data_IF_572802856240
#
_entry.id   IF_572802856240
#
_cell.length_a   1.000
_cell.length_b   1.000
_cell.length_c   1.000
_cell.angle_alpha   90.00
_cell.angle_beta   90.00
_cell.angle_gamma   90.00
#
_symmetry.space_group_name_H-M   'P 1'
#
loop_
_entity.id
_entity.type
_entity.pdbx_description
1 polymer ?
#
# COMPACT_ATOMS: atom_id res chain seq x y z
N UNK A 1 -56.47 2.66 36.95
CA UNK A 1 -55.47 3.84 35.53
C UNK A 1 -53.79 3.99 36.22
N UNK A 2 -53.28 3.30 35.21
CA UNK A 2 -51.97 2.79 35.86
C UNK A 2 -51.09 4.36 35.20
N UNK A 3 -50.01 4.22 36.38
CA UNK A 3 -48.72 5.03 35.86
C UNK A 3 -47.54 4.49 35.71
N UNK A 4 -47.20 5.06 34.34
CA UNK A 4 -46.07 4.45 34.07
C UNK A 4 -44.96 5.65 33.73
N UNK A 5 -44.22 6.34 34.35
CA UNK A 5 -43.20 7.03 34.30
C UNK A 5 -41.70 6.15 33.64
N UNK A 6 -41.26 6.66 32.32
CA UNK A 6 -40.17 5.92 31.81
C UNK A 6 -38.92 6.69 32.45
N UNK A 7 -38.50 5.91 33.53
CA UNK A 7 -37.22 6.53 34.14
C UNK A 7 -36.00 5.28 33.02
N UNK A 8 -35.04 6.41 31.94
CA UNK A 8 -33.91 5.76 31.81
C UNK A 8 -33.21 5.39 32.26
N UNK A 9 -32.65 4.06 33.02
CA UNK A 9 -31.64 3.30 33.40
C UNK A 9 -30.43 3.03 32.70
N UNK A 10 -29.07 3.57 32.42
CA UNK A 10 -28.20 3.18 31.76
C UNK A 10 -27.52 2.09 32.15
N UNK A 11 -28.12 0.55 31.54
CA UNK A 11 -27.20 -0.66 31.95
C UNK A 11 -25.90 -0.57 30.98
N UNK A 12 -25.03 -0.57 31.86
CA UNK A 12 -23.58 -0.84 31.61
C UNK A 12 -23.34 -2.30 30.95
N UNK A 13 -23.25 -2.30 29.38
CA UNK A 13 -22.59 -3.70 29.00
C UNK A 13 -21.64 -4.34 29.60
N UNK A 14 -21.33 -5.21 30.15
CA UNK A 14 -20.13 -6.18 30.43
C UNK A 14 -19.31 -6.47 29.15
N UNK A 15 -17.98 -5.92 28.85
CA UNK A 15 -16.89 -6.56 27.84
C UNK A 15 -17.10 -7.96 28.12
N UNK A 16 -17.28 -9.03 27.67
CA UNK A 16 -16.38 -10.48 27.90
C UNK A 16 -14.56 -10.10 27.51
N UNK A 17 -14.25 -9.80 28.59
CA UNK A 17 -12.84 -10.07 28.58
C UNK A 17 -12.15 -11.44 28.70
N UNK A 18 -12.11 -12.39 27.27
CA UNK A 18 -11.75 -13.32 27.30
C UNK A 18 -9.53 -13.87 27.02
N UNK A 19 -9.29 -13.81 28.11
CA UNK A 19 -8.27 -14.92 28.98
C UNK A 19 -7.04 -15.22 27.59
N UNK A 20 -6.76 -14.48 26.75
CA UNK A 20 -5.10 -15.21 26.72
C UNK A 20 -3.71 -15.03 27.54
N UNK A 21 -3.99 -15.80 28.43
CA UNK A 21 -2.93 -15.59 29.16
C UNK A 21 -2.27 -17.06 29.83
N UNK A 22 -1.72 -17.38 28.51
CA UNK A 22 -0.45 -18.30 28.69
C UNK A 22 1.00 -17.57 28.42
N UNK A 23 1.13 -17.16 29.43
CA UNK A 23 2.86 -17.28 29.48
C UNK A 23 3.63 -17.88 29.07
N UNK A 24 4.12 -17.92 27.61
CA UNK A 24 5.33 -18.30 27.28
C UNK A 24 6.51 -17.12 27.02
N UNK A 25 7.46 -17.55 28.48
CA UNK A 25 8.89 -17.35 28.38
C UNK A 25 9.46 -17.45 27.46
N UNK A 26 9.81 -17.10 26.71
CA UNK A 26 11.14 -17.48 25.79
C UNK A 26 12.43 -17.66 26.72
N UNK A 27 12.95 -18.80 27.30
CA UNK A 27 14.44 -18.83 27.80
C UNK A 27 15.29 -19.00 26.52
N UNK A 28 15.77 -18.48 26.09
CA UNK A 28 16.58 -18.48 24.80
C UNK A 28 17.94 -18.45 25.27
N UNK A 29 19.05 -18.86 25.76
CA UNK A 29 20.72 -18.17 26.59
C UNK A 29 21.14 -18.16 24.92
N UNK A 30 20.86 -16.55 24.34
CA UNK A 30 21.73 -16.27 23.24
C UNK A 30 23.20 -15.53 23.91
N UNK A 31 24.04 -16.40 24.09
CA UNK A 31 25.52 -15.68 24.23
C UNK A 31 26.05 -15.89 22.91
N UNK A 32 25.47 -14.73 22.41
CA UNK A 32 25.57 -13.83 20.96
C UNK A 32 27.59 -13.56 21.38
N UNK A 33 28.89 -14.29 21.23
CA UNK A 33 30.23 -14.40 21.39
C UNK A 33 30.63 -13.42 19.93
N UNK A 34 30.60 -12.10 20.22
CA UNK A 34 30.92 -11.08 18.92
C UNK A 34 32.47 -11.35 18.70
N UNK A 35 32.73 -12.16 17.99
CA UNK A 35 33.96 -13.13 17.53
C UNK A 35 34.07 -11.88 15.88
N UNK A 36 34.81 -10.30 16.30
CA UNK A 36 34.93 -9.55 15.37
C UNK A 36 36.53 -10.10 14.34
N UNK A 37 36.15 -10.54 13.09
CA UNK A 37 36.75 -10.63 11.84
C UNK A 37 36.07 -9.77 10.72
N UNK A 38 36.99 -8.61 11.04
CA UNK A 38 37.06 -7.78 9.57
C UNK A 38 37.89 -8.41 8.81
N UNK A 39 36.14 -8.64 8.09
CA UNK A 39 36.47 -9.38 5.99
C UNK A 39 36.33 -8.17 5.61
N UNK A 40 37.58 -7.82 4.72
CA UNK A 40 37.84 -6.28 4.22
C UNK A 40 36.77 -6.76 2.85
N UNK A 41 35.41 -6.34 3.12
CA UNK A 41 34.55 -6.14 1.89
C UNK A 41 34.93 -5.38 0.64
N UNK A 42 35.35 -5.35 -0.39
CA UNK A 42 35.57 -4.74 -1.62
C UNK A 42 34.34 -4.50 -1.79
N UNK A 43 34.11 -3.22 -1.84
CA UNK A 43 32.79 -2.02 -2.03
C UNK A 43 32.88 -1.93 -3.77
N UNK A 44 32.31 -3.40 -3.87
CA UNK A 44 31.82 -2.73 -5.53
C UNK A 44 30.19 -2.33 -4.98
N UNK A 45 30.30 -1.20 -6.08
CA UNK A 45 29.46 -0.01 -5.69
C UNK A 45 28.11 -0.97 -6.23
N UNK A 46 26.90 -1.27 -5.73
CA UNK A 46 25.88 -1.76 -6.33
C UNK A 46 25.85 -1.14 -8.19
N UNK A 47 25.69 -2.04 -9.21
CA UNK A 47 25.49 -1.29 -10.39
C UNK A 47 23.65 -0.83 -10.46
N UNK A 48 23.84 0.26 -10.42
CA UNK A 48 22.50 1.12 -10.59
C UNK A 48 22.20 0.54 -11.44
N UNK A 49 21.49 -0.66 -11.09
CA UNK A 49 20.37 -1.20 -12.60
C UNK A 49 18.91 0.06 -12.66
N UNK A 50 19.50 0.48 -14.07
CA UNK A 50 18.60 1.47 -14.40
C UNK A 50 17.30 0.93 -15.18
N UNK A 51 16.14 0.76 -14.29
CA UNK A 51 15.04 0.18 -15.63
C UNK A 51 14.68 1.24 -16.36
N UNK A 52 14.51 0.38 -17.41
CA UNK A 52 13.74 1.57 -18.90
C UNK A 52 12.85 2.37 -18.11
N UNK A 53 12.68 3.63 -18.53
CA UNK A 53 11.48 4.64 -18.32
C UNK A 53 10.46 3.82 -17.78
N UNK A 54 9.54 4.69 -16.63
CA UNK A 54 8.52 3.69 -16.27
C UNK A 54 7.68 4.78 -16.94
N UNK A 55 6.90 3.39 -17.45
CA UNK A 55 5.74 4.03 -18.73
C UNK A 55 5.14 4.83 -18.07
N UNK A 56 4.53 5.72 -18.92
CA UNK A 56 4.07 7.31 -18.35
C UNK A 56 2.73 6.90 -18.25
N UNK A 57 2.81 6.20 -19.25
CA UNK A 57 0.80 5.73 -19.01
C UNK A 57 0.33 4.71 -18.27
N UNK A 58 1.39 3.83 -17.88
CA UNK A 58 1.19 2.92 -16.66
C UNK A 58 0.87 3.44 -15.54
N UNK A 59 2.08 4.26 -15.56
CA UNK A 59 1.72 5.04 -13.29
C UNK A 59 0.82 6.33 -13.76
N UNK A 60 -0.01 6.66 -15.10
CA UNK A 60 -1.04 7.71 -14.88
C UNK A 60 -2.10 7.00 -14.78
N UNK A 61 -2.53 5.64 -15.49
CA UNK A 61 -3.44 5.02 -15.46
C UNK A 61 -3.77 4.46 -14.10
N UNK A 62 -2.49 4.14 -13.42
CA UNK A 62 -2.33 3.15 -12.20
C UNK A 62 -3.03 4.03 -10.77
N UNK A 63 -2.18 5.42 -10.93
CA UNK A 63 -2.92 6.47 -10.43
C UNK A 63 -4.18 6.70 -9.98
N UNK A 64 -4.67 6.88 -11.15
CA UNK A 64 -5.83 6.95 -11.56
C UNK A 64 -6.90 5.89 -10.69
N UNK A 65 -6.86 4.93 -11.00
CA UNK A 65 -7.24 3.45 -10.15
C UNK A 65 -7.00 3.08 -8.83
N UNK A 66 -5.93 3.76 -8.29
CA UNK A 66 -5.40 4.05 -6.93
C UNK A 66 -6.43 5.22 -5.86
N UNK A 67 -6.28 6.05 -6.77
CA UNK A 67 -7.35 7.40 -6.50
C UNK A 67 -8.90 6.77 -6.05
N UNK A 68 -9.36 6.28 -7.13
CA UNK A 68 -10.34 6.21 -6.78
C UNK A 68 -11.01 4.77 -6.33
N UNK A 69 -9.81 3.97 -5.79
CA UNK A 69 -9.91 2.84 -4.67
C UNK A 69 -9.93 3.29 -3.48
N UNK A 70 -8.97 4.40 -3.54
CA UNK A 70 -8.88 4.56 -2.03
C UNK A 70 -9.95 5.39 -1.59
N UNK A 71 -10.17 6.20 -2.31
CA UNK A 71 -11.52 7.85 -2.18
C UNK A 71 -12.45 6.59 -1.59
N UNK A 72 -12.86 5.46 -2.38
CA UNK A 72 -14.38 5.01 -2.09
C UNK A 72 -14.03 3.54 -0.23
N UNK A 73 -12.45 3.07 -0.49
CA UNK A 73 -12.41 2.49 0.71
C UNK A 73 -12.43 3.24 1.78
N UNK A 74 -11.76 4.72 1.95
CA UNK A 74 -11.70 5.73 2.78
C UNK A 74 -13.16 6.72 3.51
N UNK A 75 -13.80 6.44 2.17
CA UNK A 75 -15.30 7.03 2.50
C UNK A 75 -16.01 5.94 3.25
N UNK A 76 -15.66 4.96 3.66
CA UNK A 76 -16.43 4.00 4.75
C UNK A 76 -16.38 4.93 5.99
N UNK A 77 -15.12 5.64 6.46
CA UNK A 77 -14.64 6.04 7.90
C UNK A 77 -14.84 7.35 7.70
N UNK A 78 -16.11 7.76 7.41
CA UNK A 78 -16.65 9.25 6.95
C UNK A 78 -16.67 10.22 8.57
N UNK A 79 -16.63 9.08 9.95
CA UNK A 79 -16.30 9.57 11.57
C UNK A 79 -14.64 9.63 11.43
N UNK A 80 -13.98 9.37 10.47
CA UNK A 80 -12.40 9.72 10.58
C UNK A 80 -11.99 10.81 9.99
N UNK A 81 -12.47 11.23 8.47
CA UNK A 81 -11.73 11.23 7.43
C UNK A 81 -13.05 12.89 7.25
N UNK A 82 -14.24 12.90 7.44
CA UNK A 82 -15.35 13.76 7.62
C UNK A 82 -14.74 14.70 5.83
N UNK A 83 -14.79 15.72 5.87
CA UNK A 83 -14.51 16.71 4.88
C UNK A 83 -13.14 17.08 4.18
N UNK A 84 -12.18 16.14 5.18
CA UNK A 84 -10.81 16.49 4.48
C UNK A 84 -10.39 14.71 4.02
N UNK A 85 -11.06 14.46 3.68
CA UNK A 85 -11.03 12.57 2.66
C UNK A 85 -10.19 12.93 1.29
N UNK A 86 -11.05 13.74 0.43
CA UNK A 86 -10.37 14.29 -0.72
C UNK A 86 -8.72 14.81 -0.82
N UNK A 87 -8.42 15.81 0.11
CA UNK A 87 -7.17 16.29 0.62
C UNK A 87 -6.12 14.93 0.75
N UNK A 88 -6.52 14.21 2.11
CA UNK A 88 -5.84 12.82 2.03
C UNK A 88 -5.72 12.65 0.95
N UNK A 89 -6.99 11.87 0.16
CA UNK A 89 -6.35 11.00 -1.09
C UNK A 89 -5.65 11.92 -1.82
N UNK A 90 -5.68 12.85 -1.76
CA UNK A 90 -4.75 13.85 -3.14
C UNK A 90 -3.23 13.60 -2.61
N UNK A 91 -2.88 13.77 -1.14
CA UNK A 91 -1.47 13.18 -0.73
C UNK A 91 -0.87 11.85 -0.98
N UNK A 92 -2.12 11.11 -0.83
CA UNK A 92 -2.02 9.70 -1.06
C UNK A 92 -1.42 9.62 -2.34
N UNK A 93 -2.09 9.97 -3.33
CA UNK A 93 -2.16 10.01 -5.06
C UNK A 93 -1.04 10.47 -5.08
N UNK A 94 -0.62 11.65 -5.25
CA UNK A 94 0.76 12.34 -5.15
C UNK A 94 1.99 11.98 -5.41
N UNK A 95 2.28 11.37 -3.58
CA UNK A 95 3.55 10.28 -3.62
C UNK A 95 3.62 9.00 -4.47
N UNK A 96 2.22 8.23 -4.50
CA UNK A 96 1.70 6.84 -5.30
C UNK A 96 2.65 7.60 -6.95
N UNK A 97 1.90 8.98 -7.30
CA UNK A 97 2.60 8.77 -8.74
C UNK A 97 3.92 8.99 -8.73
N UNK A 98 4.55 9.65 -7.61
CA UNK A 98 6.05 10.47 -7.81
C UNK A 98 6.47 8.77 -7.78
N UNK A 99 5.97 7.85 -6.57
CA UNK A 99 6.84 6.65 -7.15
C UNK A 99 6.72 5.74 -8.23
N UNK A 100 5.62 5.45 -8.62
CA UNK A 100 5.51 4.90 -9.95
C UNK A 100 6.63 5.34 -11.04
N UNK A 101 6.74 6.98 -10.89
CA UNK A 101 7.21 7.55 -12.02
C UNK A 101 8.94 7.63 -12.28
N UNK A 102 9.43 7.03 -10.66
CA UNK A 102 10.80 7.40 -10.58
C UNK A 102 11.40 5.84 -10.19
N UNK A 103 10.63 5.55 -9.05
CA UNK A 103 11.25 4.10 -8.43
C UNK A 103 10.52 2.58 -8.68
N UNK A 104 9.58 2.81 -9.05
CA UNK A 104 8.64 1.82 -9.24
C UNK A 104 9.32 0.52 -11.15
N UNK A 105 9.59 -0.25 -10.88
CA UNK A 105 10.58 -0.96 -11.83
C UNK A 105 9.75 -2.16 -12.12
N UNK A 106 8.95 -2.34 -11.92
CA UNK A 106 7.89 -3.58 -12.53
C UNK A 106 7.54 -4.42 -11.21
N UNK A 107 7.03 -5.62 -11.47
CA UNK A 107 6.56 -6.41 -10.57
C UNK A 107 7.55 -6.77 -9.57
N UNK A 108 7.37 -7.09 -8.54
CA UNK A 108 8.09 -7.91 -7.57
C UNK A 108 9.12 -6.43 -6.72
N UNK A 109 9.07 -5.18 -7.18
CA UNK A 109 9.52 -3.96 -7.14
C UNK A 109 9.05 -2.80 -6.15
N UNK A 110 8.05 -3.09 -5.90
CA UNK A 110 7.16 -2.41 -5.13
C UNK A 110 8.02 -2.04 -3.28
N UNK A 111 7.73 -1.15 -3.37
CA UNK A 111 8.75 -0.55 -1.65
C UNK A 111 7.45 -0.08 -0.91
N UNK A 112 8.09 -0.55 0.36
CA UNK A 112 7.20 0.46 1.87
C UNK A 112 7.33 1.12 1.88
N UNK A 113 8.56 2.23 1.85
CA UNK A 113 9.31 3.62 1.92
C UNK A 113 7.88 4.36 1.12
N UNK A 114 6.95 4.86 -0.14
CA UNK A 114 6.35 5.76 -0.73
C UNK A 114 5.00 5.39 0.45
N UNK A 115 4.61 4.33 1.43
CA UNK A 115 3.66 4.39 1.91
C UNK A 115 3.89 5.24 3.58
N UNK A 116 5.38 4.59 4.20
CA UNK A 116 5.37 5.50 5.20
C UNK A 116 6.22 6.71 4.69
N UNK A 117 5.77 7.73 3.86
CA UNK A 117 6.27 8.78 3.38
C UNK A 117 4.50 9.25 3.50
N UNK A 118 4.10 8.62 2.82
CA UNK A 118 2.51 9.14 2.77
C UNK A 118 1.54 9.71 4.27
N UNK A 119 2.09 8.30 5.30
CA UNK A 119 2.01 8.48 6.58
C UNK A 119 2.97 10.02 7.29
N UNK A 120 3.92 10.04 7.20
CA UNK A 120 4.95 10.84 7.55
C UNK A 120 3.87 12.25 6.89
N UNK A 121 3.85 12.59 5.33
CA UNK A 121 3.14 13.54 4.65
C UNK A 121 1.89 14.05 5.95
N UNK A 122 1.24 13.26 5.24
CA UNK A 122 -0.60 13.51 6.43
C UNK A 122 -0.24 13.95 7.41
N UNK A 123 0.69 13.59 8.31
CA UNK A 123 1.02 13.94 9.62
C UNK A 123 1.39 15.05 9.92
N UNK A 124 2.09 15.71 8.91
CA UNK A 124 2.89 17.04 8.88
C UNK A 124 1.97 17.79 8.61
N UNK A 125 0.86 17.32 7.27
CA UNK A 125 -0.15 18.31 7.19
C UNK A 125 -1.39 17.90 7.99
N UNK A 126 -1.29 17.58 9.55
CA UNK A 126 -2.43 17.34 10.15
C UNK A 126 -3.80 16.71 9.97
N UNK A 127 -3.20 16.04 8.54
CA UNK A 127 -4.79 15.69 7.88
C UNK A 127 -4.90 14.50 8.94
N UNK A 128 -6.13 13.80 9.24
CA UNK A 128 -6.85 12.49 9.29
C UNK A 128 -6.23 11.30 9.02
N UNK A 129 -6.47 10.42 10.17
CA UNK A 129 -6.30 8.94 9.72
C UNK A 129 -5.16 8.50 9.07
N UNK A 130 -4.09 9.21 8.93
CA UNK A 130 -2.89 9.16 8.13
C UNK A 130 -2.09 7.55 8.20
N UNK A 131 -2.45 6.74 9.18
CA UNK A 131 -1.91 5.31 9.42
C UNK A 131 -2.68 4.42 8.57
N UNK A 132 -4.77 5.12 8.48
CA UNK A 132 -5.15 4.19 8.40
C UNK A 132 -5.41 4.26 6.48
N UNK A 133 -4.71 5.67 6.20
CA UNK A 133 -4.93 6.08 4.72
C UNK A 133 -3.66 5.25 3.75
N UNK A 134 -2.55 5.27 5.01
CA UNK A 134 -1.15 4.45 4.31
C UNK A 134 -1.32 3.16 4.33
N UNK A 135 -1.91 2.52 5.60
CA UNK A 135 -2.06 1.06 5.09
C UNK A 135 -2.87 0.35 3.99
N UNK A 136 -4.08 1.17 3.49
CA UNK A 136 -5.32 1.13 2.63
C UNK A 136 -4.39 1.34 1.48
N UNK A 137 -3.55 2.30 1.09
CA UNK A 137 -3.03 2.27 -0.25
C UNK A 137 -1.41 1.57 -0.25
N UNK A 138 -0.91 0.81 0.90
CA UNK A 138 0.12 -0.49 0.92
C UNK A 138 -1.19 -1.61 0.21
N UNK A 139 -1.86 -2.07 0.66
CA UNK A 139 -2.84 -3.08 0.80
C UNK A 139 -2.92 -3.23 -0.74
N UNK A 140 -4.01 -1.97 -1.10
CA UNK A 140 -3.97 -1.82 -2.67
C UNK A 140 -2.87 -2.59 -3.80
N UNK A 141 -2.12 -1.47 -3.22
CA UNK A 141 -1.23 -1.57 -3.90
C UNK A 141 -0.03 -3.37 -4.08
N UNK A 142 -0.07 -3.70 -3.11
CA UNK A 142 0.15 -4.99 -3.36
C UNK A 142 -0.73 -6.02 -3.57
N UNK A 143 -2.01 -5.84 -3.87
CA UNK A 143 -3.08 -6.66 -4.71
C UNK A 143 -3.05 -6.08 -6.33
N UNK A 144 -2.67 -5.29 -6.70
CA UNK A 144 -3.34 -4.94 -8.00
C UNK A 144 -2.04 -4.36 -8.63
N UNK A 145 -1.15 -3.55 -8.24
CA UNK A 145 0.15 -3.12 -8.84
C UNK A 145 1.00 -3.81 -10.31
N UNK A 146 1.40 -5.32 -9.49
CA UNK A 146 1.95 -5.92 -10.11
C UNK A 146 0.94 -6.72 -11.42
N UNK A 147 -0.20 -7.13 -10.68
CA UNK A 147 -1.15 -7.85 -11.64
C UNK A 147 -1.46 -6.80 -12.68
N UNK A 148 -1.69 -5.70 -12.94
CA UNK A 148 -1.78 -4.60 -13.93
C UNK A 148 -1.01 -4.76 -14.67
N UNK A 149 0.45 -4.60 -14.37
CA UNK A 149 1.35 -4.19 -15.00
C UNK A 149 2.14 -5.82 -15.89
N UNK A 150 1.66 -6.84 -15.24
CA UNK A 150 1.79 -8.09 -16.01
C UNK A 150 0.43 -8.00 -17.29
N UNK A 151 -0.94 -7.88 -16.99
CA UNK A 151 -1.52 -7.47 -17.98
C UNK A 151 -1.30 -6.65 -19.39
N UNK A 152 -0.88 -5.54 -18.66
CA UNK A 152 0.65 -4.24 -19.93
C UNK A 152 0.63 -5.15 -20.82
N UNK A 153 1.97 -5.95 -20.47
CA UNK A 153 2.87 -7.03 -20.73
C UNK A 153 1.93 -8.04 -21.86
N UNK A 154 1.24 -8.25 -21.41
CA UNK A 154 0.17 -9.51 -22.02
C UNK A 154 -0.50 -8.82 -23.32
N UNK A 155 -1.30 -7.70 -23.35
CA UNK A 155 -2.02 -7.15 -24.32
C UNK A 155 -1.02 -6.72 -25.25
N UNK A 156 0.27 -5.86 -24.52
CA UNK A 156 1.70 -5.73 -25.70
C UNK A 156 1.67 -7.05 -26.36
N UNK A 157 2.55 -7.74 -25.96
CA UNK A 157 2.45 -9.03 -26.77
C UNK A 157 1.49 -10.13 -27.31
N UNK A 158 -0.07 -9.90 -27.19
CA UNK A 158 -0.70 -10.09 -27.94
C UNK A 158 -1.01 -9.37 -28.75
N UNK A 159 -1.09 -8.20 -29.08
CA UNK A 159 -0.99 -6.79 -30.25
C UNK A 159 0.36 -7.26 -30.91
N UNK A 160 1.43 -7.32 -30.47
CA UNK A 160 2.52 -7.64 -31.71
C UNK A 160 2.30 -8.83 -32.43
N UNK A 161 1.59 -9.84 -31.51
CA UNK A 161 1.31 -11.33 -32.33
C UNK A 161 0.14 -11.19 -33.30
N UNK A 162 -0.56 -10.19 -32.98
CA UNK A 162 -1.92 -10.16 -33.31
C UNK A 162 -1.49 -8.76 -35.13
N UNK A 163 -0.50 -8.45 -35.35
CA UNK A 163 -0.32 -7.34 -35.87
C UNK A 163 0.82 -7.29 -37.01
N UNK A 164 1.71 -8.51 -36.63
CA UNK A 164 3.09 -8.74 -37.09
C UNK A 164 2.52 -10.38 -37.34
N UNK A 165 1.92 -11.22 -37.35
CA UNK A 165 1.48 -12.32 -37.83
C UNK A 165 0.25 -12.45 -39.38
N UNK A 166 -0.62 -11.37 -39.06
CA UNK A 166 -1.19 -11.89 -40.92
C UNK A 166 -0.88 -11.35 -41.60
N UNK A 167 0.39 -11.33 -41.97
CA UNK A 167 1.47 -11.26 -43.36
C UNK A 167 2.11 -12.07 -43.79
N UNK A 168 1.50 -13.17 -42.86
CA UNK A 168 2.54 -14.59 -43.50
C UNK A 168 1.46 -15.60 -43.39
N UNK A 169 0.40 -15.78 -43.45
CA UNK A 169 -0.68 -16.45 -44.07
C UNK A 169 -1.33 -16.06 -45.64
N UNK A 170 -1.17 -15.65 -47.02
CA UNK A 170 -1.67 -15.71 -47.88
C UNK A 170 -0.59 -15.19 -49.20
N UNK A 171 -0.22 -16.49 -49.47
CA UNK A 171 0.32 -16.90 -51.00
C UNK A 171 0.52 -18.04 -51.19
#
# INVERSE_FOLDING_TARGET
MALHILTFTAAAVPFPSKIFNHSIQPKIPLQFHFSTRHALVSSTQPQKYVYPDPIPEFAVAETQKFKAELLKKLSKEKETFGDELDDVVSVCAEIFNEFLHKEYGGPGTLLVEPFTDMMVALKERKLPGAALAARASLLWAQNYVDQDWKTLELKTTKTMKTVIFPAYVGQ
#
